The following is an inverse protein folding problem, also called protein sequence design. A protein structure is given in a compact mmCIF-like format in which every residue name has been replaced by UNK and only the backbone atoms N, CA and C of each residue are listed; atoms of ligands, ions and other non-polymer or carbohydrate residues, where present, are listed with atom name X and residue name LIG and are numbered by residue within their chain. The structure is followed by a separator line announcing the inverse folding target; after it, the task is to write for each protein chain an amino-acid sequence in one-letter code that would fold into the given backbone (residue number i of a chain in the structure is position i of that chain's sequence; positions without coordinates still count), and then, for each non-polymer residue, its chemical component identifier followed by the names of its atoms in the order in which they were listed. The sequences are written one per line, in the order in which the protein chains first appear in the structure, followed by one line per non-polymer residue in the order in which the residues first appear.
data_IF_843781084748
#
_entry.id   IF_843781084748
#
_cell.length_a   1.000
_cell.length_b   1.000
_cell.length_c   1.000
_cell.angle_alpha   90.00
_cell.angle_beta   90.00
_cell.angle_gamma   90.00
#
_symmetry.space_group_name_H-M   'P 1'
#
loop_
_entity.id
_entity.type
_entity.pdbx_description
1 polymer ?
#
# COMPACT_ATOMS: atom_id res chain seq x y z
N UNK A 1 10.81 36.33 -22.48
CA UNK A 1 10.76 35.53 -21.38
C UNK A 1 9.75 35.85 -20.37
N UNK A 2 8.41 35.13 -20.28
CA UNK A 2 7.02 34.72 -19.87
C UNK A 2 6.89 33.86 -18.77
N UNK A 3 7.22 34.58 -17.53
CA UNK A 3 6.21 33.33 -16.62
C UNK A 3 5.27 33.56 -16.43
N UNK A 4 4.32 32.46 -16.94
CA UNK A 4 3.06 32.15 -16.59
C UNK A 4 3.19 31.98 -15.29
N UNK A 5 2.91 32.68 -14.08
CA UNK A 5 2.45 32.24 -12.70
C UNK A 5 1.14 31.68 -12.88
N UNK A 6 0.98 30.37 -13.17
CA UNK A 6 0.15 29.36 -12.68
C UNK A 6 0.02 29.23 -11.76
N UNK A 7 -0.97 29.96 -10.55
CA UNK A 7 -1.23 30.02 -9.40
C UNK A 7 -2.23 28.81 -9.17
N UNK A 8 -0.81 27.80 -8.97
CA UNK A 8 -1.84 26.28 -8.19
C UNK A 8 -3.00 27.40 -7.25
N UNK A 9 -3.82 26.76 -7.13
CA UNK A 9 -4.75 26.78 -5.66
C UNK A 9 -5.08 25.10 -5.26
N UNK A 10 -4.53 25.74 -3.75
CA UNK A 10 -3.95 24.96 -2.69
C UNK A 10 -5.06 24.97 -2.14
N UNK A 11 -5.66 23.90 -1.10
CA UNK A 11 -6.50 23.89 -0.31
C UNK A 11 -6.01 22.67 0.75
N UNK A 12 -5.87 22.74 2.08
CA UNK A 12 -5.83 22.08 2.83
C UNK A 12 -7.38 21.50 3.64
N UNK A 13 -7.78 20.71 3.91
CA UNK A 13 -8.68 19.95 4.08
C UNK A 13 -8.51 19.09 5.56
N UNK A 14 -9.40 19.01 6.96
CA UNK A 14 -8.79 18.40 8.11
C UNK A 14 -9.80 17.89 8.40
N UNK A 15 -9.49 16.33 8.51
CA UNK A 15 -10.61 15.31 8.07
C UNK A 15 -10.47 14.73 9.85
N UNK A 16 -11.76 14.75 11.09
CA UNK A 16 -11.33 13.85 12.23
C UNK A 16 -11.95 12.99 12.14
N UNK A 17 -10.98 11.94 11.95
CA UNK A 17 -11.14 10.63 11.98
C UNK A 17 -11.25 10.01 13.61
N UNK A 18 -12.03 8.51 13.82
CA UNK A 18 -11.96 8.23 14.85
C UNK A 18 -10.43 7.78 15.84
N UNK A 19 -9.56 7.81 15.13
CA UNK A 19 -8.21 8.00 16.40
C UNK A 19 -7.47 9.00 16.04
N UNK A 20 -7.35 10.12 15.10
CA UNK A 20 -6.80 10.51 14.54
C UNK A 20 -7.06 12.24 14.08
N UNK A 21 -6.62 12.91 13.64
CA UNK A 21 -7.25 14.31 12.50
C UNK A 21 -5.72 13.71 11.75
N UNK A 22 -5.95 13.93 10.42
CA UNK A 22 -5.54 14.00 9.60
C UNK A 22 -6.03 15.54 8.24
N UNK A 23 -4.55 16.15 7.82
CA UNK A 23 -4.62 17.18 7.14
C UNK A 23 -4.69 16.17 5.31
N UNK A 24 -5.41 16.91 4.80
CA UNK A 24 -5.35 16.45 3.30
C UNK A 24 -5.09 17.73 2.63
N UNK A 25 -3.83 17.85 2.09
CA UNK A 25 -3.25 19.01 0.63
C UNK A 25 -3.77 18.56 -0.40
N UNK A 26 -4.86 19.15 -0.92
CA UNK A 26 -5.05 19.43 -2.18
C UNK A 26 -4.59 20.30 -3.69
N UNK A 27 -4.10 19.92 -4.39
CA UNK A 27 -3.80 20.86 -5.43
C UNK A 27 -4.76 20.79 -6.69
N UNK A 28 -4.79 21.76 -7.78
CA UNK A 28 -5.75 22.08 -8.88
C UNK A 28 -4.35 21.72 -9.70
N UNK A 29 -4.84 20.73 -10.80
CA UNK A 29 -3.98 20.83 -12.32
C UNK A 29 -4.73 20.95 -13.16
N UNK A 30 -4.40 21.14 -14.54
CA UNK A 30 -4.71 20.89 -15.93
C UNK A 30 -5.82 21.99 -15.70
N UNK A 31 -5.66 23.17 -15.35
CA UNK A 31 -6.46 24.26 -15.18
C UNK A 31 -7.91 23.99 -14.56
N UNK A 32 -7.57 23.40 -13.02
CA UNK A 32 -8.51 23.06 -12.35
C UNK A 32 -9.33 21.78 -13.19
N UNK A 33 -9.22 20.84 -13.60
CA UNK A 33 -10.01 19.89 -14.42
C UNK A 33 -9.70 18.98 -13.52
N UNK A 34 -8.34 18.48 -12.84
CA UNK A 34 -8.15 17.15 -11.91
C UNK A 34 -7.24 17.95 -10.61
N UNK A 35 -7.58 17.17 -10.02
CA UNK A 35 -7.12 17.37 -8.54
C UNK A 35 -6.27 16.29 -7.90
N UNK A 36 -4.93 17.01 -7.72
CA UNK A 36 -4.03 16.26 -6.83
C UNK A 36 -4.31 16.18 -5.21
N UNK A 37 -4.41 15.11 -4.29
CA UNK A 37 -4.61 15.14 -3.01
C UNK A 37 -3.75 14.35 -2.10
N UNK A 38 -2.78 14.86 -1.22
CA UNK A 38 -2.02 14.39 -0.56
C UNK A 38 -2.27 14.28 0.87
N UNK A 39 -1.72 13.43 1.42
CA UNK A 39 -1.84 13.33 3.04
C UNK A 39 -0.59 12.60 3.65
N UNK A 40 -0.40 12.84 5.29
CA UNK A 40 0.89 12.22 5.39
C UNK A 40 -0.15 11.23 6.45
N UNK A 41 0.23 9.94 6.22
CA UNK A 41 -0.27 8.67 6.39
C UNK A 41 0.78 8.32 7.90
N UNK A 42 1.64 8.93 8.93
CA UNK A 42 2.49 8.29 9.12
C UNK A 42 3.63 7.92 9.24
N UNK A 43 4.57 7.44 10.55
CA UNK A 43 5.81 6.75 10.38
C UNK A 43 5.39 5.32 9.97
N UNK A 44 6.40 4.76 8.71
CA UNK A 44 6.04 3.48 8.72
C UNK A 44 7.04 2.39 9.43
N UNK A 45 6.26 1.33 9.88
CA UNK A 45 6.62 0.22 10.70
C UNK A 45 6.71 -1.20 9.88
N UNK A 46 7.92 -1.94 10.48
CA UNK A 46 7.78 -3.03 10.52
C UNK A 46 7.53 -3.90 11.76
N UNK A 47 6.43 -4.59 11.23
CA UNK A 47 5.77 -5.33 12.30
C UNK A 47 5.75 -6.91 13.22
N UNK A 48 6.30 -7.41 11.85
CA UNK A 48 6.34 -8.61 11.59
C UNK A 48 7.51 -9.53 10.44
N UNK A 49 8.51 -10.41 11.04
CA UNK A 49 9.21 -11.35 10.20
C UNK A 49 8.07 -12.13 9.83
N UNK A 50 8.23 -12.35 8.31
CA UNK A 50 7.45 -13.90 7.58
C UNK A 50 8.81 -14.81 7.58
N UNK A 51 8.31 -15.93 8.21
CA UNK A 51 9.63 -17.38 8.57
C UNK A 51 9.20 -17.57 6.64
N UNK A 52 10.48 -17.81 5.56
CA UNK A 52 10.81 -18.47 4.24
C UNK A 52 9.68 -20.03 4.22
N UNK A 53 9.68 -20.65 5.52
CA UNK A 53 8.84 -22.04 5.38
C UNK A 53 7.28 -21.00 4.83
N UNK A 54 6.83 -20.16 5.41
CA UNK A 54 5.51 -19.91 5.12
C UNK A 54 5.01 -19.03 4.00
N UNK A 55 6.00 -18.72 3.14
CA UNK A 55 6.04 -17.77 1.90
C UNK A 55 5.44 -19.03 0.63
N UNK A 56 5.49 -19.93 0.85
CA UNK A 56 4.52 -21.04 -0.10
C UNK A 56 2.86 -20.93 -0.06
N UNK A 57 2.70 -20.90 1.20
CA UNK A 57 1.65 -20.96 1.42
C UNK A 57 0.74 -19.07 1.49
N UNK A 58 1.61 -18.27 1.56
CA UNK A 58 0.76 -17.11 1.60
C UNK A 58 1.22 -16.56 -0.07
N UNK A 59 1.55 -17.02 -1.11
CA UNK A 59 1.75 -16.40 -2.29
C UNK A 59 0.92 -17.91 -3.24
N UNK A 60 0.59 -18.72 -2.71
CA UNK A 60 0.32 -19.80 -3.59
C UNK A 60 -1.46 -18.81 -3.96
N UNK A 61 -1.93 -18.49 -2.64
CA UNK A 61 -3.45 -18.02 -2.81
C UNK A 61 -3.61 -16.74 -3.93
N UNK A 62 -1.93 -16.13 -4.33
CA UNK A 62 -2.23 -15.00 -5.20
C UNK A 62 -1.79 -15.16 -6.25
N UNK A 63 -1.65 -16.98 -6.46
CA UNK A 63 -1.24 -17.53 -7.91
C UNK A 63 -0.18 -16.95 -8.28
N UNK A 64 1.21 -16.64 -7.23
CA UNK A 64 2.48 -16.50 -7.70
C UNK A 64 3.21 -18.15 -7.02
N UNK A 65 4.23 -18.09 -7.31
CA UNK A 65 5.22 -18.64 -6.97
C UNK A 65 6.67 -18.38 -6.63
N UNK A 66 7.44 -19.47 -5.80
CA UNK A 66 8.47 -18.83 -5.38
C UNK A 66 9.82 -17.89 -6.69
N UNK A 67 9.45 -18.58 -7.71
CA UNK A 67 10.55 -17.93 -8.83
C UNK A 67 9.52 -16.82 -9.00
N UNK A 68 8.83 -16.11 -8.58
CA UNK A 68 8.23 -15.07 -8.83
C UNK A 68 8.48 -14.37 -8.15
N UNK A 69 8.91 -14.28 -6.64
CA UNK A 69 9.50 -13.48 -5.86
C UNK A 69 11.06 -12.65 -6.59
N UNK A 70 10.83 -11.42 -5.88
CA UNK A 70 12.19 -10.64 -5.90
C UNK A 70 12.71 -11.89 -4.87
N UNK A 71 14.03 -12.04 -5.11
CA UNK A 71 14.40 -13.44 -3.87
C UNK A 71 15.69 -12.37 -3.21
N UNK A 72 15.83 -11.25 -3.08
CA UNK A 72 16.60 -9.98 -2.19
C UNK A 72 15.75 -9.21 -1.40
N UNK A 73 14.31 -9.25 -1.42
CA UNK A 73 13.24 -9.04 -0.53
C UNK A 73 11.99 -9.89 0.04
N UNK A 74 12.28 -10.05 1.42
CA UNK A 74 11.65 -11.06 2.12
C UNK A 74 10.03 -10.87 2.04
N UNK A 75 9.27 -11.54 2.46
CA UNK A 75 7.90 -11.25 2.72
C UNK A 75 7.94 -10.28 3.57
N UNK A 76 7.12 -9.30 4.07
CA UNK A 76 7.45 -8.32 5.42
C UNK A 76 5.95 -8.06 5.51
N UNK A 77 5.86 -7.92 7.13
CA UNK A 77 4.49 -7.28 6.97
C UNK A 77 4.88 -5.83 7.49
N UNK A 78 4.18 -4.38 6.71
CA UNK A 78 4.34 -3.30 6.88
C UNK A 78 3.03 -2.27 7.76
N UNK A 79 3.48 -1.35 8.50
CA UNK A 79 2.23 -0.38 8.64
C UNK A 79 2.38 0.95 8.67
N UNK A 80 1.52 1.62 8.33
CA UNK A 80 1.43 3.18 8.34
C UNK A 80 0.45 3.94 9.16
N UNK A 81 -0.83 2.48 9.90
CA UNK A 81 -1.32 2.90 10.73
C UNK A 81 -2.64 1.65 10.26
N UNK A 82 -2.49 0.77 9.18
CA UNK A 82 -3.05 -0.49 8.94
C UNK A 82 -1.93 -1.53 8.52
N UNK A 83 -1.91 -2.80 8.95
CA UNK A 83 -0.96 -3.06 8.48
C UNK A 83 -1.05 -4.38 6.98
N UNK A 84 -0.25 -4.64 6.32
CA UNK A 84 -0.08 -5.32 5.49
C UNK A 84 0.76 -5.67 4.90
N UNK A 85 0.96 -7.41 4.10
CA UNK A 85 1.84 -8.43 3.65
C UNK A 85 2.26 -7.32 2.46
N UNK A 86 3.75 -7.29 2.55
CA UNK A 86 4.05 -6.76 1.40
C UNK A 86 4.94 -8.30 1.27
N UNK A 87 4.43 -8.12 -0.81
CA UNK A 87 5.11 -9.39 -1.28
C UNK A 87 5.78 -8.94 -2.23
N UNK A 88 7.38 -8.74 -2.47
CA UNK A 88 7.99 -8.55 -3.63
C UNK A 88 8.06 -9.41 -4.60
N UNK A 89 7.57 -9.05 -6.10
CA UNK A 89 7.81 -9.98 -7.04
C UNK A 89 8.53 -9.45 -8.09
N UNK A 90 9.55 -10.45 -8.70
CA UNK A 90 9.86 -10.29 -10.20
C UNK A 90 9.38 -10.39 -11.50
N UNK A 91 8.28 -11.34 -11.47
CA UNK A 91 7.24 -11.78 -12.49
C UNK A 91 6.35 -11.77 -11.76
N UNK A 92 5.23 -12.50 -12.67
CA UNK A 92 4.05 -12.99 -12.51
C UNK A 92 2.93 -12.35 -12.00
N UNK A 93 3.27 -10.65 -12.39
CA UNK A 93 1.54 -9.78 -11.75
C UNK A 93 0.73 -10.23 -12.58
N UNK A 94 0.73 -10.38 -14.12
CA UNK A 94 -0.44 -10.44 -14.78
C UNK A 94 -1.21 -12.13 -14.61
N UNK A 95 -0.71 -12.89 -13.94
CA UNK A 95 -1.49 -13.97 -12.62
C UNK A 95 -1.85 -13.59 -11.83
N UNK A 96 -1.42 -12.56 -10.88
CA UNK A 96 -1.69 -12.10 -9.60
C UNK A 96 -3.04 -11.94 -9.49
N UNK A 97 -3.98 -12.25 -8.73
CA UNK A 97 -5.36 -11.99 -8.01
C UNK A 97 -5.14 -12.94 -6.72
N UNK A 98 -6.70 -12.65 -6.30
CA UNK A 98 -6.87 -13.36 -4.86
C UNK A 98 -7.91 -14.48 -5.00
N UNK A 99 -7.38 -15.39 -5.34
CA UNK A 99 -8.27 -16.03 -5.72
C UNK A 99 -8.45 -17.86 -4.41
N UNK A 100 -8.08 -17.67 -3.03
CA UNK A 100 -8.18 -17.82 -2.16
C UNK A 100 -9.63 -17.27 -1.69
N UNK A 101 -10.87 -18.36 -1.05
CA UNK A 101 -11.84 -17.65 0.15
C UNK A 101 -11.47 -17.25 1.14
N UNK A 102 -10.25 -17.99 1.84
CA UNK A 102 -9.69 -17.83 3.12
C UNK A 102 -8.67 -17.04 3.65
N UNK A 103 -8.27 -16.60 2.31
CA UNK A 103 -7.04 -15.62 2.10
C UNK A 103 -6.71 -14.85 3.20
N UNK A 104 -7.85 -13.68 3.82
CA UNK A 104 -7.89 -12.46 4.93
C UNK A 104 -7.30 -13.45 6.40
N UNK A 105 -8.25 -14.59 6.42
CA UNK A 105 -7.92 -15.21 7.71
C UNK A 105 -6.03 -16.26 7.70
N UNK A 106 -5.46 -16.28 6.81
CA UNK A 106 -4.06 -16.51 6.48
C UNK A 106 -3.35 -15.36 6.67
N UNK A 107 -3.42 -14.33 6.01
CA UNK A 107 -2.79 -12.82 5.96
C UNK A 107 -3.04 -12.51 7.72
N UNK A 108 -3.75 -12.60 8.26
CA UNK A 108 -4.48 -12.08 9.76
C UNK A 108 -3.56 -13.36 11.10
N UNK A 109 -3.51 -14.16 10.38
CA UNK A 109 -2.56 -14.84 11.59
C UNK A 109 -1.08 -14.56 10.96
N UNK A 110 -0.94 -13.86 10.47
CA UNK A 110 0.81 -13.74 9.98
C UNK A 110 0.44 -11.60 10.43
N UNK A 111 -0.14 -11.40 11.36
CA UNK A 111 -0.75 -9.53 11.50
C UNK A 111 -1.03 -9.18 10.64
N UNK A 112 -1.49 -9.18 9.36
CA UNK A 112 -1.50 -8.27 8.09
C UNK A 112 -3.13 -8.26 8.31
N UNK A 113 -3.69 -7.18 8.03
CA UNK A 113 -4.85 -7.05 7.42
C UNK A 113 -5.13 -7.39 6.05
N UNK A 114 -6.51 -7.59 5.96
CA UNK A 114 -7.36 -7.75 4.54
C UNK A 114 -8.17 -6.55 4.24
N UNK A 115 -8.15 -6.10 3.45
CA UNK A 115 -10.06 -4.85 3.16
C UNK A 115 -10.55 -5.17 1.98
#
# INVERSE_FOLDING_TARGET
MQMMHTCKKQADILFHLNCKDVTVCNTTINNRREYVCSMNQGSAQSIGYIAPSDYAKLIAPLGLRMDDLASLYPLQVVTTGLPYLIVSISSGLERAGIFSKDYESLVLSHGAKFV
#
